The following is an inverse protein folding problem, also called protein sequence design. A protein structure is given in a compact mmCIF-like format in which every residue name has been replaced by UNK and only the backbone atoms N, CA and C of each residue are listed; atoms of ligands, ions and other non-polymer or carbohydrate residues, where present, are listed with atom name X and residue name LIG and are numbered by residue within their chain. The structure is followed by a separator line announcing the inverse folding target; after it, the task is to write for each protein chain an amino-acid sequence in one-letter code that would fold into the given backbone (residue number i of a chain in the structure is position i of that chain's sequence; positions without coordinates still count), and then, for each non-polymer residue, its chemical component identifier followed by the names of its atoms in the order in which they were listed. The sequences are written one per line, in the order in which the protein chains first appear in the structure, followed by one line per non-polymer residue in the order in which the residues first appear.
data_IF_652012162621
#
_entry.id   IF_652012162621
#
_cell.length_a   1.000
_cell.length_b   1.000
_cell.length_c   1.000
_cell.angle_alpha   90.00
_cell.angle_beta   90.00
_cell.angle_gamma   90.00
#
_symmetry.space_group_name_H-M   'P 1'
#
loop_
_entity.id
_entity.type
_entity.pdbx_description
1 polymer ?
#
# COMPACT_ATOMS: atom_id res chain seq x y z
N UNK A 1 -40.70 -15.08 -13.22
CA UNK A 1 -39.89 -15.33 -14.28
C UNK A 1 -38.67 -16.16 -13.95
N UNK A 2 -38.32 -17.56 -14.41
CA UNK A 2 -37.50 -18.24 -14.18
C UNK A 2 -36.29 -18.34 -14.68
N UNK A 3 -34.93 -18.39 -14.10
CA UNK A 3 -33.90 -18.02 -14.88
C UNK A 3 -33.45 -19.21 -16.21
N UNK A 4 -33.18 -18.65 -17.54
CA UNK A 4 -32.84 -19.80 -18.24
C UNK A 4 -31.96 -20.40 -17.67
N UNK A 5 -32.04 -21.70 -18.61
CA UNK A 5 -30.98 -22.95 -18.26
C UNK A 5 -29.28 -22.44 -18.33
N UNK A 6 -29.14 -21.26 -19.40
CA UNK A 6 -27.64 -20.88 -19.55
C UNK A 6 -27.70 -20.12 -18.55
N UNK A 7 -28.14 -19.27 -17.64
CA UNK A 7 -28.07 -18.42 -16.70
C UNK A 7 -27.82 -18.97 -15.44
N UNK A 8 -28.62 -20.24 -15.39
CA UNK A 8 -28.64 -21.34 -14.17
C UNK A 8 -27.16 -22.17 -14.54
N UNK A 9 -26.79 -22.58 -15.73
CA UNK A 9 -25.28 -22.81 -15.67
C UNK A 9 -24.48 -22.25 -15.65
N UNK A 10 -24.42 -20.61 -15.98
CA UNK A 10 -23.09 -19.59 -15.67
C UNK A 10 -23.28 -19.48 -13.97
N UNK A 11 -24.18 -19.48 -13.30
CA UNK A 11 -24.28 -19.37 -12.23
C UNK A 11 -23.78 -20.31 -11.25
N UNK A 12 -23.88 -21.70 -11.59
CA UNK A 12 -23.50 -22.72 -10.82
C UNK A 12 -21.71 -23.08 -10.83
N UNK A 13 -21.42 -22.73 -12.90
CA UNK A 13 -20.23 -22.67 -13.03
C UNK A 13 -19.19 -21.15 -11.81
N UNK A 14 -19.58 -20.17 -11.44
CA UNK A 14 -19.72 -19.10 -11.00
C UNK A 14 -19.11 -19.78 -9.44
N UNK A 15 -20.47 -20.45 -8.78
CA UNK A 15 -20.44 -21.11 -7.58
C UNK A 15 -19.16 -22.36 -7.29
N UNK A 16 -18.77 -22.95 -8.50
CA UNK A 16 -18.22 -23.71 -8.45
C UNK A 16 -16.27 -23.40 -8.74
N UNK A 17 -16.53 -22.20 -9.04
CA UNK A 17 -15.15 -21.06 -8.68
C UNK A 17 -14.97 -20.45 -7.65
N UNK A 18 -16.24 -20.00 -7.00
CA UNK A 18 -15.70 -19.48 -6.18
C UNK A 18 -15.38 -20.52 -5.11
N UNK A 19 -16.05 -21.33 -5.43
CA UNK A 19 -16.10 -22.79 -4.15
C UNK A 19 -14.61 -23.42 -4.17
N UNK A 20 -13.94 -23.44 -5.16
CA UNK A 20 -12.59 -23.55 -5.56
C UNK A 20 -11.62 -22.79 -4.62
N UNK A 21 -11.90 -21.13 -5.29
CA UNK A 21 -11.18 -20.45 -4.43
C UNK A 21 -10.98 -20.06 -3.14
N UNK A 22 -12.04 -20.51 -2.58
CA UNK A 22 -12.03 -20.78 -1.34
C UNK A 22 -12.14 -21.87 -0.34
N UNK A 23 -12.00 -22.97 -1.43
CA UNK A 23 -11.56 -24.60 -0.45
C UNK A 23 -10.98 -24.60 -1.57
N UNK A 24 -9.32 -24.72 -2.09
CA UNK A 24 -8.84 -25.65 -2.67
C UNK A 24 -8.83 -27.30 -2.54
N UNK A 25 -9.53 -27.86 -3.35
CA UNK A 25 -9.52 -29.25 -3.16
C UNK A 25 -8.09 -30.05 -2.76
N UNK A 26 -7.98 -30.39 -2.46
CA UNK A 26 -6.76 -30.99 -1.95
C UNK A 26 -6.94 -31.96 -2.98
N UNK A 27 -5.80 -33.09 -4.04
CA UNK A 27 -6.40 -34.03 -4.75
C UNK A 27 -5.96 -35.05 -4.53
N UNK A 28 -7.37 -35.72 -3.77
CA UNK A 28 -7.61 -36.72 -3.13
C UNK A 28 -8.57 -37.34 -3.95
N UNK A 29 -8.89 -38.25 -4.42
CA UNK A 29 -10.12 -39.27 -5.36
C UNK A 29 -11.14 -39.16 -3.68
N UNK A 30 -11.82 -39.85 -4.73
CA UNK A 30 -13.23 -39.72 -3.66
C UNK A 30 -12.88 -40.92 -2.69
N UNK A 31 -12.22 -41.78 -2.52
CA UNK A 31 -12.14 -43.25 -1.40
C UNK A 31 -11.43 -42.37 -0.71
N UNK A 32 -9.76 -41.50 -0.69
CA UNK A 32 -9.43 -41.13 0.18
C UNK A 32 -9.90 -39.87 0.76
N UNK A 33 -11.14 -39.28 0.29
CA UNK A 33 -11.69 -38.00 0.59
C UNK A 33 -12.70 -38.80 1.86
N UNK A 34 -13.23 -40.16 1.68
CA UNK A 34 -14.03 -40.13 2.26
C UNK A 34 -12.98 -41.14 3.63
N UNK A 35 -12.18 -41.33 3.19
CA UNK A 35 -11.04 -41.80 4.60
C UNK A 35 -11.00 -41.02 5.57
N UNK A 36 -10.12 -40.37 4.84
CA UNK A 36 -9.69 -38.40 5.74
C UNK A 36 -10.94 -38.01 6.20
N UNK A 37 -12.20 -38.01 5.78
CA UNK A 37 -13.72 -37.42 6.82
C UNK A 37 -13.57 -38.59 7.59
N UNK A 38 -13.57 -39.89 7.21
CA UNK A 38 -13.74 -40.98 8.54
C UNK A 38 -12.74 -40.32 9.44
N UNK A 39 -11.75 -40.36 9.77
CA UNK A 39 -10.60 -40.44 9.98
C UNK A 39 -10.28 -38.66 10.87
N UNK A 40 -10.50 -38.03 11.00
CA UNK A 40 -11.11 -36.78 11.22
C UNK A 40 -12.01 -36.50 11.98
N UNK A 41 -13.24 -37.30 11.45
CA UNK A 41 -14.72 -37.61 12.15
C UNK A 41 -14.57 -37.92 14.19
N UNK A 42 -13.34 -39.55 13.22
CA UNK A 42 -12.95 -39.96 14.57
C UNK A 42 -12.22 -39.87 15.30
N UNK A 43 -11.31 -38.69 14.81
CA UNK A 43 -10.31 -38.25 15.79
C UNK A 43 -11.18 -37.42 16.31
N UNK A 44 -12.05 -36.10 15.74
CA UNK A 44 -12.47 -35.48 16.72
C UNK A 44 -13.69 -35.49 17.62
N UNK A 45 -13.93 -37.04 17.25
CA UNK A 45 -15.16 -37.90 18.26
C UNK A 45 -14.01 -38.07 19.87
N UNK A 46 -12.85 -39.06 19.17
CA UNK A 46 -11.60 -39.47 20.31
C UNK A 46 -11.60 -38.26 20.99
N UNK A 47 -11.15 -36.65 20.83
CA UNK A 47 -10.98 -35.57 21.26
C UNK A 47 -12.02 -35.01 22.01
N UNK A 48 -13.40 -35.21 21.86
CA UNK A 48 -14.65 -34.63 22.70
C UNK A 48 -14.94 -36.01 23.67
N UNK A 49 -14.40 -37.14 23.74
CA UNK A 49 -14.05 -38.31 25.03
C UNK A 49 -12.94 -38.25 25.33
N UNK A 50 -12.37 -37.89 25.65
CA UNK A 50 -11.36 -37.75 26.38
C UNK A 50 -10.72 -36.29 26.87
N UNK A 51 -10.63 -36.95 28.82
CA UNK A 51 -10.60 -35.94 29.53
C UNK A 51 -9.28 -35.38 29.27
N UNK A 52 -8.81 -33.86 29.95
CA UNK A 52 -7.84 -33.41 29.41
C UNK A 52 -6.68 -33.61 30.24
N UNK A 53 -5.75 -34.50 29.29
CA UNK A 53 -4.27 -34.42 29.43
C UNK A 53 -3.71 -33.09 28.45
N UNK A 54 -2.59 -32.42 28.85
CA UNK A 54 -2.21 -31.40 28.00
C UNK A 54 -0.84 -31.85 27.17
N UNK A 55 -1.24 -31.66 26.00
CA UNK A 55 -0.23 -32.56 25.03
C UNK A 55 0.44 -31.08 24.31
N UNK A 56 1.84 -31.56 24.72
CA UNK A 56 3.36 -30.15 23.97
C UNK A 56 2.65 -30.90 22.80
N UNK A 57 2.54 -29.88 21.45
CA UNK A 57 3.52 -30.01 20.38
C UNK A 57 2.94 -28.59 19.69
N UNK A 58 4.01 -28.29 18.91
CA UNK A 58 3.95 -27.29 18.34
C UNK A 58 3.52 -26.53 17.53
N UNK A 59 2.96 -27.71 16.42
CA UNK A 59 2.15 -27.51 15.01
C UNK A 59 0.51 -27.32 15.05
N UNK A 60 -0.02 -26.89 16.50
CA UNK A 60 -1.31 -26.82 16.20
C UNK A 60 -1.01 -25.03 16.76
N UNK A 61 -0.54 -24.40 17.84
CA UNK A 61 -0.27 -23.25 17.62
C UNK A 61 -0.61 -22.29 16.76
N UNK A 62 0.03 -22.43 15.36
CA UNK A 62 0.08 -22.00 14.09
C UNK A 62 -2.01 -21.72 13.19
N UNK A 63 -2.39 -22.68 13.59
CA UNK A 63 -3.71 -22.87 13.16
C UNK A 63 -4.57 -21.92 13.87
N UNK A 64 -4.96 -21.95 15.15
CA UNK A 64 -4.95 -20.85 16.43
C UNK A 64 -5.03 -19.60 15.94
N UNK A 65 -4.03 -19.13 15.20
CA UNK A 65 -3.40 -17.71 15.57
C UNK A 65 -4.44 -17.19 13.65
N UNK A 66 -5.02 -17.98 13.12
CA UNK A 66 -5.93 -17.66 12.25
C UNK A 66 -7.61 -17.15 12.41
N UNK A 67 -7.90 -17.47 13.97
CA UNK A 67 -9.35 -17.62 14.45
C UNK A 67 -9.25 -16.57 15.56
N UNK A 68 -9.79 -15.30 15.86
CA UNK A 68 -9.54 -14.83 16.83
C UNK A 68 -10.62 -15.77 18.18
N UNK A 69 -11.47 -16.78 17.51
CA UNK A 69 -12.18 -17.42 18.22
C UNK A 69 -12.23 -19.14 18.65
N UNK A 70 -11.24 -18.99 19.42
CA UNK A 70 -11.28 -20.72 19.87
C UNK A 70 -9.71 -21.23 21.20
N UNK A 71 -10.23 -19.75 21.76
CA UNK A 71 -9.89 -20.04 23.60
C UNK A 71 -10.90 -19.08 24.42
N UNK A 72 -11.98 -19.86 25.06
CA UNK A 72 -12.80 -19.46 26.10
C UNK A 72 -12.68 -17.95 26.13
N UNK A 73 -13.45 -17.36 25.38
CA UNK A 73 -14.26 -16.54 26.02
C UNK A 73 -15.65 -17.01 26.38
N UNK A 74 -16.05 -17.13 27.88
CA UNK A 74 -16.95 -17.83 28.28
C UNK A 74 -18.67 -16.67 28.55
N UNK A 75 -19.07 -16.94 26.98
CA UNK A 75 -20.29 -16.58 27.02
C UNK A 75 -20.51 -15.42 26.28
N UNK A 76 -21.79 -14.81 25.37
CA UNK A 76 -22.31 -14.13 24.73
C UNK A 76 -22.33 -12.32 25.60
N UNK A 77 -21.99 -12.51 26.78
CA UNK A 77 -22.01 -11.57 27.39
C UNK A 77 -20.42 -10.81 27.49
N UNK A 78 -19.28 -11.68 27.12
CA UNK A 78 -18.27 -11.13 27.24
C UNK A 78 -18.12 -10.12 25.90
N UNK A 79 -19.00 -11.30 24.75
CA UNK A 79 -18.62 -9.94 23.19
C UNK A 79 -19.19 -8.86 23.49
N UNK A 80 -20.05 -8.96 24.47
CA UNK A 80 -21.36 -7.43 24.78
C UNK A 80 -20.18 -6.43 24.68
N UNK A 81 -19.57 -6.87 26.40
CA UNK A 81 -18.56 -6.06 27.31
C UNK A 81 -17.37 -5.80 26.06
N UNK A 82 -16.98 -6.11 25.43
CA UNK A 82 -16.08 -5.87 24.60
C UNK A 82 -16.70 -4.13 23.55
N UNK A 83 -17.95 -3.99 23.38
CA UNK A 83 -18.55 -3.02 22.33
C UNK A 83 -18.64 -1.94 23.25
N UNK A 84 -18.75 -2.17 24.98
CA UNK A 84 -19.03 -0.48 25.97
C UNK A 84 -17.65 -0.25 26.25
N UNK A 85 -16.84 -1.39 27.05
CA UNK A 85 -15.35 -1.00 27.31
C UNK A 85 -14.27 -1.95 26.78
N UNK A 86 -13.90 -2.34 25.47
CA UNK A 86 -13.24 -3.08 25.37
C UNK A 86 -11.36 -2.93 25.82
N UNK A 87 -11.05 -1.58 26.59
CA UNK A 87 -9.98 -1.35 27.22
C UNK A 87 -10.13 -2.20 28.77
N UNK A 88 -10.88 -1.99 29.48
CA UNK A 88 -11.07 -2.39 30.41
C UNK A 88 -11.43 -4.23 30.21
N UNK A 89 -12.05 -4.50 29.09
CA UNK A 89 -11.81 -6.35 28.76
C UNK A 89 -10.30 -6.82 28.51
N UNK A 90 -10.25 -5.95 27.76
CA UNK A 90 -8.33 -6.74 27.41
C UNK A 90 -7.55 -6.71 29.05
N UNK A 91 -7.70 -5.60 30.05
CA UNK A 91 -6.94 -5.78 31.38
C UNK A 91 -7.81 -6.70 32.09
N UNK A 92 -8.83 -7.48 32.12
CA UNK A 92 -9.18 -8.65 32.84
C UNK A 92 -8.74 -9.46 32.56
N UNK A 93 -8.17 -9.63 31.08
CA UNK A 93 -7.96 -10.63 30.23
C UNK A 93 -6.16 -10.91 30.21
N UNK A 94 -5.65 -9.72 30.99
CA UNK A 94 -4.06 -9.54 31.39
C UNK A 94 -4.22 -10.23 32.77
N UNK A 95 -5.47 -9.73 33.48
CA UNK A 95 -5.13 -10.46 34.86
C UNK A 95 -5.70 -12.37 35.19
N UNK A 96 -6.08 -12.62 34.05
CA UNK A 96 -6.26 -13.51 33.78
C UNK A 96 -5.24 -14.52 33.48
N UNK A 97 -4.46 -14.04 32.78
CA UNK A 97 -3.12 -14.24 31.93
C UNK A 97 -3.14 -15.08 30.35
N UNK A 98 -4.72 -14.70 30.12
CA UNK A 98 -4.87 -15.20 28.58
C UNK A 98 -4.65 -13.95 27.49
N UNK A 99 -4.02 -12.80 27.91
CA UNK A 99 -3.73 -11.55 26.94
C UNK A 99 -3.04 -12.12 25.39
N UNK A 100 -3.10 -11.75 24.38
CA UNK A 100 -2.49 -11.68 23.48
C UNK A 100 -2.53 -10.61 22.61
N UNK A 101 -1.32 -10.23 21.00
CA UNK A 101 -1.55 -9.19 20.53
C UNK A 101 -2.36 -9.30 20.00
N UNK A 102 -3.19 -10.49 19.28
CA UNK A 102 -4.49 -10.17 18.73
C UNK A 102 -6.03 -9.52 19.32
N UNK A 103 -5.67 -10.21 21.10
CA UNK A 103 -6.89 -9.29 21.17
C UNK A 103 -6.39 -7.93 21.51
N UNK A 104 -5.21 -7.40 21.79
CA UNK A 104 -4.88 -6.00 21.99
C UNK A 104 -5.95 -5.05 20.77
N UNK A 105 -5.02 -5.82 19.53
CA UNK A 105 -5.24 -5.35 18.31
C UNK A 105 -6.88 -4.95 18.30
N UNK A 106 -7.53 -6.14 18.46
CA UNK A 106 -9.15 -6.10 18.56
C UNK A 106 -9.38 -5.33 19.52
N UNK A 107 -9.28 -5.05 21.18
CA UNK A 107 -10.09 -4.04 21.75
C UNK A 107 -9.49 -2.42 20.74
N UNK A 108 -8.15 -2.12 20.60
CA UNK A 108 -7.88 -1.12 20.17
C UNK A 108 -8.67 -0.37 19.13
N UNK A 109 -8.89 -1.50 18.22
CA UNK A 109 -10.21 -1.06 16.73
C UNK A 109 -11.44 -1.05 17.35
N UNK A 110 -11.67 -2.08 18.61
CA UNK A 110 -12.92 -1.42 19.08
C UNK A 110 -13.36 0.03 19.81
N UNK A 111 -12.11 0.21 20.47
CA UNK A 111 -11.61 1.96 21.12
C UNK A 111 -11.91 2.59 20.15
N UNK A 112 -11.31 2.66 19.32
CA UNK A 112 -10.89 3.56 17.54
C UNK A 112 -12.46 3.64 17.11
N UNK A 113 -13.35 2.60 17.11
CA UNK A 113 -14.44 2.56 16.28
C UNK A 113 -15.37 2.92 17.27
N UNK A 114 -15.65 2.73 18.39
CA UNK A 114 -16.16 3.36 19.37
C UNK A 114 -15.83 5.29 19.85
N UNK A 115 -14.58 5.91 19.05
CA UNK A 115 -14.74 7.02 19.37
C UNK A 115 -14.78 7.88 17.79
N UNK A 116 -15.48 6.88 16.91
CA UNK A 116 -15.00 7.63 15.50
C UNK A 116 -17.21 7.57 15.05
N UNK A 117 -17.59 5.89 15.79
CA UNK A 117 -19.02 6.07 15.33
C UNK A 117 -20.33 6.47 16.57
N UNK A 118 -19.62 6.51 17.51
CA UNK A 118 -20.55 6.27 18.96
C UNK A 118 -19.83 7.60 19.74
N UNK A 119 -19.07 8.46 19.79
CA UNK A 119 -18.34 9.80 20.05
C UNK A 119 -17.90 9.68 21.51
N UNK A 120 -17.80 8.06 21.98
CA UNK A 120 -16.76 8.15 22.84
C UNK A 120 -15.56 9.22 23.25
N UNK A 121 -15.42 9.92 23.97
CA UNK A 121 -14.71 10.87 24.63
C UNK A 121 -12.88 9.80 24.57
N UNK A 122 -12.16 10.45 23.99
CA UNK A 122 -10.84 10.04 24.67
C UNK A 122 -10.49 10.53 26.26
N UNK A 123 -11.24 10.70 26.94
CA UNK A 123 -11.34 10.54 28.42
C UNK A 123 -9.73 10.89 28.67
N UNK A 124 -8.78 11.90 29.21
CA UNK A 124 -7.63 11.87 29.24
C UNK A 124 -7.02 10.39 29.60
N UNK A 125 -7.46 9.10 30.16
CA UNK A 125 -6.67 7.68 30.16
C UNK A 125 -5.80 7.66 29.18
N UNK A 126 -4.65 7.16 28.98
CA UNK A 126 -3.65 6.57 27.53
C UNK A 126 -4.51 5.29 27.40
N UNK A 127 -5.34 5.06 27.07
CA UNK A 127 -6.09 3.70 26.19
C UNK A 127 -4.46 2.78 26.03
N UNK A 128 -4.05 3.53 24.87
CA UNK A 128 -3.28 2.89 24.15
C UNK A 128 -1.86 2.54 25.45
N UNK A 129 -1.84 2.78 26.04
CA UNK A 129 -0.67 3.14 27.25
C UNK A 129 -1.16 2.03 28.47
N UNK A 130 -2.50 2.05 28.51
CA UNK A 130 -2.67 0.78 29.60
C UNK A 130 -2.89 -0.47 28.62
N UNK A 131 -2.97 -0.45 27.57
CA UNK A 131 -2.77 -1.80 26.93
C UNK A 131 -1.45 -2.66 26.31
N UNK A 132 -0.53 -0.81 26.53
CA UNK A 132 0.96 -1.73 26.53
C UNK A 132 1.45 -2.18 27.55
N UNK A 133 0.75 -1.28 29.02
CA UNK A 133 1.31 -1.96 30.36
C UNK A 133 0.71 -2.97 30.09
N UNK A 134 -0.05 -3.76 30.33
CA UNK A 134 -0.81 -4.91 29.98
C UNK A 134 0.08 -6.05 29.14
N UNK A 135 0.24 -5.65 27.84
CA UNK A 135 1.09 -6.25 26.91
C UNK A 135 2.58 -6.24 27.35
N UNK A 136 3.16 -5.33 28.16
CA UNK A 136 4.84 -5.40 29.10
C UNK A 136 4.16 -6.88 30.34
N UNK A 137 2.91 -6.42 31.19
CA UNK A 137 2.83 -7.15 32.36
C UNK A 137 3.03 -8.80 31.67
N UNK A 138 2.05 -8.77 30.99
CA UNK A 138 2.23 -10.87 30.32
C UNK A 138 3.42 -11.10 29.71
N UNK A 139 4.48 -10.13 29.52
CA UNK A 139 5.55 -11.06 28.70
C UNK A 139 5.35 -10.74 26.96
N UNK A 140 4.89 -10.12 26.36
CA UNK A 140 4.08 -10.13 25.55
C UNK A 140 5.11 -9.02 24.13
N UNK A 141 5.31 -8.17 25.41
CA UNK A 141 6.38 -6.54 24.49
C UNK A 141 7.33 -6.61 25.31
N UNK A 142 8.06 -6.48 24.97
CA UNK A 142 9.47 -5.93 26.12
C UNK A 142 9.69 -4.63 25.59
N UNK A 143 9.75 -4.21 24.17
CA UNK A 143 9.75 -2.45 23.78
C UNK A 143 9.09 -2.59 22.72
N UNK A 144 8.49 -1.44 22.86
CA UNK A 144 7.80 -1.12 21.68
C UNK A 144 8.50 -1.18 19.94
N UNK A 145 9.87 -0.91 19.59
CA UNK A 145 10.11 -1.60 18.71
C UNK A 145 9.70 -3.47 18.17
N UNK A 146 9.38 -3.71 19.03
CA UNK A 146 8.77 -5.25 19.35
C UNK A 146 7.86 -5.28 17.76
N UNK A 147 6.77 -4.02 18.25
CA UNK A 147 5.28 -3.87 17.57
C UNK A 147 5.01 -3.71 16.33
N UNK A 148 6.62 -2.70 15.82
CA UNK A 148 6.18 -1.81 14.50
C UNK A 148 6.45 -2.97 12.95
N UNK A 149 6.28 -4.31 13.67
CA UNK A 149 6.23 -5.44 12.28
C UNK A 149 5.34 -6.09 12.64
N UNK A 150 4.18 -6.07 13.71
CA UNK A 150 2.85 -6.98 14.42
C UNK A 150 2.12 -6.73 13.69
N UNK A 151 1.00 -7.36 13.40
CA UNK A 151 -0.66 -7.09 13.10
C UNK A 151 -1.36 -6.11 13.68
N UNK A 152 -0.86 -5.63 15.13
CA UNK A 152 -1.11 -4.61 16.11
C UNK A 152 -0.31 -2.86 16.16
N UNK A 153 0.30 -3.14 14.95
CA UNK A 153 1.15 -2.26 14.17
C UNK A 153 -0.40 -0.57 13.86
N UNK A 154 -1.18 -1.10 12.92
CA UNK A 154 -1.93 -0.17 12.40
C UNK A 154 -3.33 -0.14 13.68
N UNK A 155 -3.40 -1.08 14.69
CA UNK A 155 -4.35 -0.19 15.78
C UNK A 155 -3.84 0.48 16.86
N UNK A 156 -2.05 0.53 17.02
CA UNK A 156 -1.63 1.34 17.69
C UNK A 156 -1.64 2.88 16.69
N UNK A 157 -1.37 3.28 16.08
CA UNK A 157 -1.27 4.37 15.06
C UNK A 157 -2.51 4.70 15.05
N UNK A 158 -3.67 4.11 14.60
CA UNK A 158 -4.58 4.36 14.84
C UNK A 158 -5.23 5.16 16.13
N UNK A 159 -4.85 4.66 17.10
CA UNK A 159 -5.39 5.07 18.32
C UNK A 159 -4.45 6.34 19.06
N UNK A 160 -3.52 6.34 18.11
CA UNK A 160 -2.55 7.35 18.52
C UNK A 160 -3.08 8.26 17.44
N UNK A 161 -3.46 8.13 16.78
CA UNK A 161 -4.16 9.42 16.50
C UNK A 161 -5.59 9.91 16.47
N UNK A 162 -6.73 9.10 16.98
CA UNK A 162 -7.41 9.37 17.20
C UNK A 162 -7.40 9.96 18.57
N UNK A 163 -6.48 9.90 19.75
CA UNK A 163 -5.93 10.38 21.14
C UNK A 163 -5.39 11.84 20.86
N UNK A 164 -4.92 11.70 19.57
CA UNK A 164 -4.45 13.16 19.52
C UNK A 164 -2.60 13.27 19.89
N UNK A 165 -2.27 11.93 19.56
CA UNK A 165 -0.43 11.74 20.01
C UNK A 165 -0.16 11.78 18.95
N UNK A 166 -0.01 12.43 18.03
CA UNK A 166 0.53 12.18 16.73
C UNK A 166 1.83 12.70 16.75
N UNK A 167 2.51 13.07 17.65
CA UNK A 167 3.87 13.41 18.08
C UNK A 167 4.74 12.55 18.45
N UNK A 168 4.04 11.09 19.24
CA UNK A 168 4.89 9.97 19.32
C UNK A 168 4.76 9.16 18.23
N UNK A 169 3.97 9.26 17.25
CA UNK A 169 4.10 8.78 15.60
C UNK A 169 5.19 9.57 15.05
N UNK A 170 5.70 10.48 15.02
CA UNK A 170 6.44 10.90 14.93
C UNK A 170 8.15 10.62 15.49
N UNK A 171 7.88 10.34 16.73
CA UNK A 171 9.11 9.96 17.23
C UNK A 171 9.41 8.53 17.39
N UNK A 172 8.13 7.42 16.76
CA UNK A 172 8.80 6.33 16.29
C UNK A 172 9.19 6.37 14.78
N UNK A 173 8.69 7.03 14.18
CA UNK A 173 9.37 7.30 12.77
C UNK A 173 11.09 7.86 12.59
N UNK A 174 11.14 8.50 13.75
CA UNK A 174 12.51 8.96 14.06
C UNK A 174 13.51 7.80 14.83
N UNK A 175 12.74 6.68 15.49
CA UNK A 175 13.56 5.82 16.30
C UNK A 175 14.62 4.76 15.03
N UNK A 176 15.77 5.18 15.24
CA UNK A 176 16.54 4.36 14.32
C UNK A 176 16.87 2.98 13.92
N UNK A 177 16.06 2.15 15.51
CA UNK A 177 15.88 0.82 15.71
C UNK A 177 14.64 0.07 14.55
N UNK A 178 13.98 0.99 14.37
CA UNK A 178 13.02 0.37 13.13
C UNK A 178 13.46 0.55 11.08
N UNK A 179 13.07 -0.81 11.33
CA UNK A 179 13.49 -0.77 9.41
C UNK A 179 12.91 0.00 8.72
N UNK A 180 13.01 0.56 7.55
CA UNK A 180 12.56 1.78 7.05
C UNK A 180 11.04 0.92 6.34
N UNK A 181 11.18 -0.18 6.03
CA UNK A 181 9.51 -0.79 5.73
C UNK A 181 8.44 -0.62 6.80
N UNK A 182 9.19 -0.92 8.28
CA UNK A 182 8.04 -0.65 9.24
C UNK A 182 8.09 1.19 9.52
N UNK A 183 8.88 1.99 8.63
CA UNK A 183 8.54 3.03 8.70
C UNK A 183 7.41 3.77 7.70
N UNK A 184 7.98 3.40 6.80
CA UNK A 184 6.55 3.12 5.80
C UNK A 184 5.32 2.66 6.13
N UNK A 185 5.13 2.00 7.00
CA UNK A 185 3.77 0.43 7.06
C UNK A 185 3.17 2.08 8.21
N UNK A 186 4.23 2.14 9.40
CA UNK A 186 3.97 3.27 10.61
C UNK A 186 3.12 4.90 9.75
N UNK A 187 3.93 5.13 8.76
CA UNK A 187 3.48 6.76 8.18
C UNK A 187 2.03 6.25 7.37
N UNK A 188 2.11 5.35 6.66
CA UNK A 188 0.78 4.91 6.07
C UNK A 188 -0.08 5.11 6.65
N UNK A 189 -0.47 3.55 7.80
CA UNK A 189 -1.30 3.76 8.79
C UNK A 189 -1.72 5.24 9.21
N UNK A 190 -0.46 5.97 9.64
CA UNK A 190 -1.24 7.42 10.46
C UNK A 190 -1.80 8.44 9.20
N UNK A 191 -1.36 8.53 7.96
CA UNK A 191 -1.68 9.27 7.11
C UNK A 191 -2.97 8.85 6.85
N UNK A 192 -3.31 7.85 6.57
CA UNK A 192 -5.03 7.43 6.50
C UNK A 192 -5.81 7.90 7.58
N UNK A 193 -4.95 7.30 8.70
CA UNK A 193 -6.26 7.97 10.11
C UNK A 193 -6.59 8.82 10.15
N UNK A 194 -5.09 9.91 10.17
CA UNK A 194 -5.39 11.46 10.10
C UNK A 194 -6.56 11.89 8.96
N UNK A 195 -6.58 11.48 7.65
CA UNK A 195 -7.51 11.69 6.83
C UNK A 195 -9.13 11.67 7.05
N UNK A 196 -9.18 10.12 7.77
CA UNK A 196 -10.39 10.37 8.56
C UNK A 196 -10.83 10.77 9.83
N UNK A 197 -9.82 11.40 10.66
CA UNK A 197 -9.93 12.30 11.80
C UNK A 197 -10.21 13.49 11.36
N UNK A 198 -9.42 14.31 10.44
CA UNK A 198 -9.37 15.70 10.30
C UNK A 198 -9.08 15.85 8.65
N UNK A 199 -9.44 15.37 7.72
CA UNK A 199 -8.92 15.34 6.53
C UNK A 199 -7.73 15.37 5.75
N UNK A 200 -8.58 15.40 4.35
CA UNK A 200 -6.92 15.57 3.99
C UNK A 200 -5.33 16.64 4.23
N UNK A 201 -5.93 17.82 4.62
CA UNK A 201 -4.95 18.76 4.75
C UNK A 201 -4.16 18.65 6.13
N UNK A 202 -4.84 17.88 6.86
CA UNK A 202 -4.05 17.25 8.07
C UNK A 202 -3.01 16.37 8.26
N UNK A 203 -3.49 15.69 6.92
CA UNK A 203 -2.71 14.13 6.10
C UNK A 203 -1.42 14.84 5.42
N UNK A 204 -1.52 15.83 4.91
CA UNK A 204 -0.30 16.20 4.10
C UNK A 204 0.64 17.26 5.14
N UNK A 205 -0.07 17.43 5.96
CA UNK A 205 0.35 18.18 7.41
C UNK A 205 1.52 17.33 8.11
N UNK A 206 0.98 16.32 8.34
CA UNK A 206 1.66 15.01 8.88
C UNK A 206 2.88 14.53 7.79
N UNK A 207 2.41 14.25 6.70
CA UNK A 207 3.44 13.71 5.76
C UNK A 207 4.78 14.60 5.57
N UNK A 208 4.80 15.97 5.57
CA UNK A 208 5.15 17.24 5.58
C UNK A 208 6.22 16.78 7.44
N UNK A 209 5.32 17.19 7.96
CA UNK A 209 6.17 16.89 9.24
C UNK A 209 7.43 15.68 9.78
N UNK A 210 7.06 14.34 8.69
CA UNK A 210 7.87 13.17 8.85
C UNK A 210 8.99 13.52 7.79
N UNK A 211 8.88 14.25 6.73
CA UNK A 211 10.15 14.63 6.14
C UNK A 211 10.99 15.68 6.82
N UNK A 212 10.58 16.49 7.64
CA UNK A 212 11.91 17.27 8.54
C UNK A 212 12.61 16.28 9.53
N UNK A 213 11.74 15.47 10.19
CA UNK A 213 12.47 14.95 11.23
C UNK A 213 14.02 14.30 11.21
N UNK A 214 14.41 13.74 10.04
CA UNK A 214 14.90 13.66 9.36
C UNK A 214 16.63 14.04 8.31
N UNK A 215 16.52 14.81 8.77
CA UNK A 215 18.09 15.45 7.42
C UNK A 215 17.58 15.98 6.01
N UNK A 216 18.02 16.52 5.25
CA UNK A 216 18.14 17.17 3.83
C UNK A 216 18.58 16.43 2.59
N UNK A 217 18.72 14.89 2.51
CA UNK A 217 19.42 14.61 1.45
C UNK A 217 18.54 14.75 0.37
N UNK A 218 18.74 14.55 -0.52
CA UNK A 218 18.08 14.27 -1.94
C UNK A 218 17.72 12.39 -1.69
N UNK A 219 16.27 12.07 -2.08
CA UNK A 219 15.72 10.63 -1.89
C UNK A 219 15.89 10.20 -0.62
N UNK A 220 16.49 10.78 0.48
CA UNK A 220 16.34 10.35 1.96
C UNK A 220 15.31 9.16 1.94
N UNK A 221 14.01 9.72 1.44
CA UNK A 221 12.72 9.37 2.56
C UNK A 221 12.26 8.99 0.97
N UNK A 222 12.62 7.73 0.17
CA UNK A 222 12.23 7.02 -1.17
C UNK A 222 11.11 5.84 -0.57
N UNK A 223 11.10 5.43 0.54
CA UNK A 223 10.25 4.39 0.92
C UNK A 223 9.24 5.07 1.24
N UNK A 224 9.14 6.50 1.38
CA UNK A 224 7.39 7.36 1.88
C UNK A 224 7.15 7.51 0.15
N UNK A 225 7.96 7.29 -0.99
CA UNK A 225 6.83 7.34 -2.44
C UNK A 225 5.72 6.83 -2.50
N UNK A 226 4.62 5.82 -2.08
CA UNK A 226 3.45 5.31 -2.67
C UNK A 226 2.80 6.02 -1.60
N UNK A 227 3.06 6.95 -0.63
CA UNK A 227 2.25 7.30 0.51
C UNK A 227 2.25 9.08 -0.30
N UNK A 228 3.58 9.53 -0.37
CA UNK A 228 3.46 10.71 -1.61
C UNK A 228 2.45 11.15 -2.56
N UNK A 229 2.59 10.02 -3.18
CA UNK A 229 1.96 9.56 -4.44
C UNK A 229 0.40 9.59 -4.30
N UNK A 230 -0.05 8.84 -3.17
CA UNK A 230 -1.29 8.95 -3.05
C UNK A 230 -1.72 9.78 -2.35
N UNK A 231 -1.13 10.82 -1.40
CA UNK A 231 -1.35 11.97 -1.25
C UNK A 231 -1.53 13.18 -2.47
N UNK A 232 -0.81 13.09 -3.19
CA UNK A 232 -0.81 14.28 -4.79
C UNK A 232 -2.01 13.51 -5.59
N UNK A 233 -2.42 12.50 -5.53
CA UNK A 233 -3.68 12.00 -6.46
C UNK A 233 -4.80 12.64 -5.68
N UNK A 234 -4.87 12.63 -4.48
CA UNK A 234 -6.10 12.51 -3.33
C UNK A 234 -6.37 14.02 -3.32
N UNK A 235 -5.37 14.83 -3.45
CA UNK A 235 -5.24 17.08 -3.48
C UNK A 235 -5.49 17.19 -4.98
N UNK A 236 -4.95 16.21 -5.89
CA UNK A 236 -5.71 16.92 -7.32
C UNK A 236 -6.83 16.45 -7.70
N UNK A 237 -7.42 15.29 -7.63
CA UNK A 237 -8.92 14.55 -7.46
C UNK A 237 -9.64 15.03 -6.83
N UNK A 238 -9.69 15.80 -5.36
CA UNK A 238 -10.46 16.50 -4.46
C UNK A 238 -11.16 17.73 -5.00
N UNK A 239 -12.39 17.88 -4.44
CA UNK A 239 -13.21 19.39 -4.95
C UNK A 239 -13.02 20.58 -4.28
N UNK A 240 -11.90 20.54 -3.95
CA UNK A 240 -11.50 22.09 -3.29
C UNK A 240 -10.06 22.93 -3.88
N UNK A 241 -10.11 24.06 -3.60
CA UNK A 241 -9.27 24.74 -3.98
C UNK A 241 -7.70 24.97 -3.53
N UNK A 242 -6.92 23.33 -3.77
CA UNK A 242 -5.92 22.80 -2.64
C UNK A 242 -4.67 22.89 -3.55
N UNK A 243 -4.51 23.74 -4.85
CA UNK A 243 -3.61 24.39 -5.37
C UNK A 243 -1.88 24.63 -4.61
N UNK A 244 -2.33 25.06 -3.10
CA UNK A 244 -1.35 25.48 -2.51
C UNK A 244 -0.51 23.75 -1.61
N UNK A 245 -1.49 23.21 -1.34
CA UNK A 245 -0.95 21.39 -0.79
C UNK A 245 -0.64 20.76 -1.78
N UNK A 246 -0.79 21.19 -3.08
CA UNK A 246 -0.19 20.14 -4.33
C UNK A 246 0.88 20.75 -4.48
N UNK A 247 0.84 22.06 -4.29
CA UNK A 247 2.55 22.91 -4.73
C UNK A 247 3.55 22.86 -3.18
N UNK A 248 3.26 22.05 -2.19
CA UNK A 248 3.54 21.66 -1.09
C UNK A 248 4.58 20.61 -1.17
N UNK A 249 3.67 19.39 -1.51
CA UNK A 249 3.93 18.17 -1.75
C UNK A 249 4.85 18.06 -3.16
N UNK A 250 4.69 18.84 -4.04
CA UNK A 250 5.52 18.68 -5.57
C UNK A 250 6.57 19.19 -4.62
N UNK A 251 7.12 20.10 -4.28
CA UNK A 251 8.11 20.75 -4.30
C UNK A 251 9.44 20.29 -2.97
N UNK A 252 8.59 19.51 -2.47
CA UNK A 252 9.17 18.61 -1.48
C UNK A 252 9.93 17.34 -1.99
N UNK A 253 9.30 16.78 -3.25
CA UNK A 253 9.54 15.14 -3.78
C UNK A 253 10.70 15.08 -4.09
N UNK A 254 11.71 15.93 -3.86
CA UNK A 254 13.32 16.11 -3.86
C UNK A 254 13.55 14.82 -2.64
N UNK A 255 12.55 14.80 -1.39
CA UNK A 255 13.51 14.14 -0.03
C UNK A 255 13.03 12.88 -0.24
N UNK A 256 11.43 12.29 -1.04
CA UNK A 256 10.91 11.36 -0.52
C UNK A 256 10.60 10.62 -2.27
N UNK A 257 11.02 11.41 -3.60
CA UNK A 257 11.37 10.86 -4.59
C UNK A 257 12.69 9.40 -4.19
N UNK A 258 11.65 8.06 -4.93
CA UNK A 258 12.77 7.23 -5.02
C UNK A 258 14.15 7.10 -6.15
N UNK A 259 13.79 8.36 -6.92
CA UNK A 259 14.88 8.52 -8.19
C UNK A 259 14.53 9.81 -8.82
N UNK A 260 15.80 10.45 -9.72
CA UNK A 260 15.70 11.81 -10.26
C UNK A 260 14.57 11.24 -11.52
N UNK A 261 14.45 10.51 -11.72
CA UNK A 261 13.34 10.37 -12.65
C UNK A 261 11.40 10.12 -12.02
N UNK A 262 11.80 9.66 -10.87
CA UNK A 262 10.58 9.89 -10.35
C UNK A 262 9.81 11.03 -10.22
N UNK A 263 10.79 11.67 -9.00
CA UNK A 263 10.74 13.44 -9.13
C UNK A 263 10.34 14.02 -10.52
N UNK A 264 11.58 13.92 -11.02
CA UNK A 264 10.71 14.86 -12.53
C UNK A 264 9.41 14.18 -13.24
N UNK A 265 8.89 12.87 -12.64
CA UNK A 265 7.44 12.41 -13.15
C UNK A 265 6.67 13.22 -12.32
N UNK A 266 6.91 13.30 -10.92
CA UNK A 266 5.70 13.93 -9.65
C UNK A 266 5.53 15.54 -10.52
N UNK A 267 6.95 16.18 -10.92
CA UNK A 267 7.20 17.69 -11.09
C UNK A 267 5.95 17.78 -12.39
N UNK A 268 6.44 16.81 -13.48
CA UNK A 268 5.56 17.09 -14.21
C UNK A 268 4.05 16.99 -14.61
N UNK A 269 3.24 15.43 -13.50
CA UNK A 269 2.11 15.08 -13.73
C UNK A 269 1.22 15.63 -12.28
N UNK A 270 1.72 16.62 -11.36
CA UNK A 270 1.24 16.68 -10.67
C UNK A 270 1.21 18.51 -10.51
N UNK A 271 2.52 18.81 -10.30
CA UNK A 271 3.04 20.13 -10.43
C UNK A 271 2.58 20.97 -11.76
N UNK A 272 2.19 20.10 -13.10
CA UNK A 272 2.90 20.50 -14.25
C UNK A 272 3.92 21.56 -14.62
N UNK A 273 5.15 21.03 -13.73
CA UNK A 273 6.59 21.83 -14.17
C UNK A 273 7.22 20.81 -14.84
N UNK A 274 7.76 21.38 -15.91
CA UNK A 274 8.93 20.95 -17.22
C UNK A 274 9.87 21.45 -16.88
N UNK A 275 10.56 21.86 -16.20
CA UNK A 275 12.00 22.63 -15.77
C UNK A 275 12.78 21.23 -14.93
N UNK A 276 11.82 20.23 -14.24
CA UNK A 276 12.74 19.39 -13.42
C UNK A 276 12.68 18.14 -14.76
N UNK A 277 12.31 17.95 -15.09
CA UNK A 277 11.65 16.72 -16.07
C UNK A 277 12.62 16.87 -17.28
N UNK A 278 13.05 18.60 -17.75
CA UNK A 278 13.95 18.89 -18.97
C UNK A 278 15.27 18.52 -18.17
N UNK A 279 15.64 19.05 -17.29
CA UNK A 279 16.85 18.74 -16.32
C UNK A 279 17.26 17.73 -16.38
N UNK A 280 16.40 16.28 -16.24
CA UNK A 280 16.38 15.04 -15.80
C UNK A 280 16.69 14.37 -17.56
N UNK A 281 16.24 15.02 -18.77
CA UNK A 281 16.24 14.41 -19.92
C UNK A 281 17.68 15.08 -20.10
N UNK A 282 17.80 16.04 -20.16
CA UNK A 282 19.45 17.00 -20.45
C UNK A 282 20.36 16.03 -19.51
N UNK A 283 19.95 16.01 -18.46
CA UNK A 283 21.61 14.92 -18.04
C UNK A 283 21.79 13.46 -18.05
N UNK A 284 19.93 13.03 -19.24
CA UNK A 284 20.00 11.29 -19.57
C UNK A 284 21.22 11.58 -20.63
N UNK A 285 21.17 12.55 -21.85
CA UNK A 285 21.12 12.81 -22.88
C UNK A 285 23.18 13.13 -22.66
N UNK A 286 23.62 13.62 -22.06
CA UNK A 286 25.27 13.44 -21.31
C UNK A 286 25.68 12.02 -20.77
N UNK A 287 24.66 10.93 -21.05
CA UNK A 287 25.30 9.62 -20.43
C UNK A 287 26.25 8.85 -21.61
N UNK A 288 26.90 8.16 -21.42
CA UNK A 288 27.78 7.51 -22.18
C UNK A 288 26.77 6.40 -22.73
N UNK A 289 27.70 5.60 -23.61
CA UNK A 289 27.10 4.42 -24.37
C UNK A 289 27.17 3.66 -23.54
N UNK A 290 27.93 3.46 -22.21
CA UNK A 290 28.02 2.26 -21.27
C UNK A 290 26.63 2.46 -20.50
N UNK A 291 26.30 3.46 -20.27
CA UNK A 291 24.84 3.82 -19.40
C UNK A 291 23.84 3.38 -20.01
N UNK A 292 23.55 3.74 -21.09
CA UNK A 292 22.49 3.46 -22.06
C UNK A 292 22.08 2.00 -22.52
N UNK A 293 23.28 0.91 -22.43
CA UNK A 293 23.75 -0.34 -22.47
C UNK A 293 23.18 -0.90 -21.27
N UNK A 294 23.73 -0.91 -20.51
CA UNK A 294 22.89 -1.11 -19.02
C UNK A 294 21.11 -1.58 -18.46
N UNK A 295 20.49 -0.45 -19.52
CA UNK A 295 18.84 -0.61 -19.36
C UNK A 295 18.27 -1.46 -19.85
N UNK A 296 17.24 -1.97 -19.33
CA UNK A 296 16.14 -2.65 -19.89
C UNK A 296 15.30 -2.25 -20.93
N UNK A 297 14.37 -2.95 -21.27
CA UNK A 297 13.79 -2.62 -22.19
C UNK A 297 11.88 -2.18 -21.40
N UNK A 298 11.89 -2.17 -20.20
CA UNK A 298 10.83 -1.44 -19.58
C UNK A 298 11.37 -0.26 -18.75
N UNK A 299 12.50 0.25 -18.82
CA UNK A 299 13.06 1.65 -18.50
C UNK A 299 13.20 2.40 -19.55
N UNK A 300 13.85 1.97 -20.61
CA UNK A 300 13.11 2.68 -22.20
C UNK A 300 11.92 2.87 -22.22
N UNK A 301 11.19 2.16 -22.27
CA UNK A 301 9.52 2.20 -22.62
C UNK A 301 8.77 3.29 -21.52
N UNK A 302 9.28 3.29 -20.37
CA UNK A 302 8.66 4.45 -19.22
C UNK A 302 9.43 5.53 -19.64
N UNK A 303 10.80 5.50 -19.45
CA UNK A 303 11.57 7.39 -19.87
C UNK A 303 10.86 8.14 -21.38
N UNK A 304 10.89 6.69 -21.99
CA UNK A 304 10.10 7.56 -23.57
C UNK A 304 9.17 8.09 -23.26
N UNK A 305 8.18 7.12 -22.81
CA UNK A 305 6.42 7.52 -22.55
C UNK A 305 6.69 9.14 -21.50
N UNK A 306 7.68 8.86 -20.31
CA UNK A 306 7.81 10.48 -20.31
C UNK A 306 8.37 11.34 -20.98
N UNK A 307 8.98 11.56 -21.95
CA UNK A 307 9.79 12.31 -22.23
C UNK A 307 8.94 12.56 -23.45
N UNK A 308 7.78 11.86 -24.04
CA UNK A 308 7.20 12.48 -24.79
C UNK A 308 5.76 13.31 -24.06
N UNK A 309 5.67 12.84 -23.22
CA UNK A 309 4.70 13.72 -22.41
C UNK A 309 5.38 14.81 -22.29
N UNK A 310 6.52 14.81 -21.65
CA UNK A 310 6.87 16.01 -21.65
C UNK A 310 6.84 17.28 -22.51
N UNK A 311 7.37 16.69 -24.00
CA UNK A 311 7.26 17.42 -25.13
C UNK A 311 6.37 17.70 -25.27
N UNK A 312 5.24 17.11 -25.12
CA UNK A 312 3.85 17.78 -25.29
C UNK A 312 3.51 18.93 -24.47
N UNK A 313 3.99 18.76 -23.44
CA UNK A 313 3.22 19.49 -22.47
C UNK A 313 4.27 20.98 -22.67
N UNK A 314 5.27 20.70 -22.71
CA UNK A 314 6.33 21.97 -23.68
C UNK A 314 5.37 22.31 -24.36
N UNK A 315 4.83 21.83 -25.61
CA UNK A 315 4.85 22.20 -26.74
C UNK A 315 3.06 23.42 -26.36
N UNK A 316 2.10 22.48 -25.51
CA UNK A 316 1.37 23.58 -25.56
C UNK A 316 1.18 24.46 -24.31
N UNK A 317 2.81 24.80 -23.95
CA UNK A 317 3.15 26.13 -22.98
C UNK A 317 4.21 26.71 -24.41
N UNK A 318 3.43 26.36 -25.48
CA UNK A 318 4.86 27.44 -26.55
C UNK A 318 6.29 27.29 -26.35
N UNK A 319 6.82 26.69 -25.36
CA UNK A 319 7.99 26.19 -24.63
C UNK A 319 8.79 25.38 -26.09
N UNK A 320 9.06 25.79 -27.31
CA UNK A 320 9.51 25.38 -28.42
C UNK A 320 10.62 24.65 -28.12
N UNK A 321 11.79 25.66 -27.88
CA UNK A 321 13.01 25.20 -27.57
C UNK A 321 13.40 23.70 -26.76
N UNK A 322 12.34 23.56 -25.55
CA UNK A 322 12.28 22.43 -24.68
C UNK A 322 11.41 21.70 -25.30
N UNK A 323 10.58 21.31 -26.25
CA UNK A 323 10.01 20.70 -26.67
C UNK A 323 10.63 20.11 -28.17
N UNK A 324 11.54 21.10 -28.93
CA UNK A 324 12.22 20.47 -29.60
C UNK A 324 13.79 19.58 -29.49
N UNK A 325 14.05 20.11 -28.00
CA UNK A 325 15.34 19.25 -27.20
C UNK A 325 14.75 17.97 -26.67
N UNK A 326 13.63 18.15 -26.42
CA UNK A 326 13.09 16.52 -25.66
C UNK A 326 12.80 15.92 -26.85
N UNK A 327 12.53 16.19 -28.18
CA UNK A 327 11.81 15.28 -28.90
C UNK A 327 13.17 14.71 -29.59
N UNK A 328 14.00 15.72 -29.57
CA UNK A 328 15.57 14.97 -30.61
C UNK A 328 15.95 13.94 -29.38
N UNK A 329 15.65 14.25 -28.00
CA UNK A 329 16.59 13.53 -27.12
C UNK A 329 16.13 12.15 -27.57
N UNK A 330 14.64 11.69 -27.93
CA UNK A 330 14.02 10.91 -27.75
C UNK A 330 14.15 10.03 -29.39
N UNK A 331 14.48 11.47 -29.95
CA UNK A 331 14.33 10.25 -31.77
C UNK A 331 15.84 9.76 -31.31
N UNK A 332 17.17 10.60 -30.92
CA UNK A 332 17.97 9.82 -30.93
C UNK A 332 18.39 9.23 -30.05
N UNK A 333 18.11 8.66 -28.88
CA UNK A 333 18.11 7.72 -27.63
C UNK A 333 16.99 6.65 -27.85
N UNK A 334 16.04 7.16 -27.75
CA UNK A 334 14.74 5.21 -27.56
C UNK A 334 14.15 5.29 -28.90
N UNK A 335 14.34 5.81 -29.83
CA UNK A 335 13.92 5.24 -31.13
C UNK A 335 14.83 4.35 -31.40
N UNK A 336 13.99 2.88 -31.95
CA UNK A 336 14.32 1.84 -32.18
C UNK A 336 14.69 0.78 -31.03
N UNK A 337 14.80 1.12 -29.46
CA UNK A 337 14.81 0.97 -29.16
C UNK A 337 13.39 0.45 -27.79
N UNK A 338 12.35 1.09 -28.42
CA UNK A 338 11.08 1.59 -28.07
C UNK A 338 10.40 1.38 -28.96
N UNK A 339 9.31 -0.05 -28.94
CA UNK A 339 8.74 -0.70 -30.05
C UNK A 339 7.32 0.42 -30.43
N UNK A 340 7.03 0.78 -31.48
CA UNK A 340 6.03 1.49 -32.17
C UNK A 340 6.82 3.09 -32.06
N UNK A 341 7.88 3.34 -31.64
CA UNK A 341 8.52 4.75 -31.58
C UNK A 341 9.86 4.71 -32.79
N UNK A 342 9.48 5.47 -33.91
CA UNK A 342 10.33 5.53 -35.16
C UNK A 342 10.56 7.28 -35.22
N UNK A 343 12.45 7.18 -35.84
CA UNK A 343 12.57 8.51 -35.70
C UNK A 343 11.79 9.11 -36.42
N UNK A 344 11.56 8.76 -37.73
CA UNK A 344 11.49 9.70 -38.80
C UNK A 344 9.92 10.16 -38.20
N UNK A 345 9.09 9.55 -37.82
CA UNK A 345 7.50 10.26 -37.16
C UNK A 345 7.50 10.88 -36.26
N UNK A 346 8.68 11.22 -35.68
CA UNK A 346 8.91 12.54 -34.41
C UNK A 346 10.10 13.82 -35.59
N UNK A 347 9.80 13.81 -36.63
CA UNK A 347 10.40 15.35 -37.39
C UNK A 347 9.26 15.83 -37.68
N UNK A 348 9.51 17.17 -37.14
CA UNK A 348 8.54 18.31 -37.19
C UNK A 348 8.88 19.06 -38.67
N UNK A 349 8.10 19.15 -39.20
CA UNK A 349 7.90 20.37 -40.30
C UNK A 349 8.01 21.74 -39.97
N UNK A 350 7.07 21.78 -39.23
CA UNK A 350 6.09 23.41 -38.63
C UNK A 350 6.15 22.93 -36.81
N UNK A 351 5.83 23.62 -36.50
CA UNK A 351 5.02 23.76 -34.81
C UNK A 351 3.77 23.30 -34.64
N UNK A 352 2.96 23.37 -35.47
CA UNK A 352 1.85 22.74 -35.53
C UNK A 352 2.18 20.92 -35.46
N UNK A 353 2.43 20.82 -36.64
CA UNK A 353 2.62 19.32 -37.11
C UNK A 353 3.43 18.51 -35.75
N UNK A 354 4.26 19.25 -35.14
CA UNK A 354 4.99 18.72 -33.95
C UNK A 354 4.28 18.23 -32.83
N UNK A 355 3.36 18.86 -32.22
CA UNK A 355 1.93 18.57 -31.27
C UNK A 355 1.42 16.96 -32.00
N UNK A 356 0.72 16.80 -33.14
CA UNK A 356 -0.02 15.68 -33.80
C UNK A 356 1.17 14.44 -33.39
N UNK A 357 2.45 14.96 -34.08
CA UNK A 357 3.68 13.58 -34.13
C UNK A 357 4.10 13.30 -32.72
N UNK A 358 3.98 13.72 -31.51
CA UNK A 358 4.04 13.77 -30.47
C UNK A 358 2.95 13.13 -29.85
N UNK A 359 2.07 13.22 -29.80
CA UNK A 359 0.28 12.60 -29.54
C UNK A 359 0.29 11.10 -29.92
N UNK A 360 1.00 11.06 -31.17
CA UNK A 360 0.47 10.00 -32.48
C UNK A 360 1.65 8.88 -31.70
N UNK A 361 3.24 9.70 -31.71
CA UNK A 361 4.01 8.58 -30.71
C UNK A 361 3.45 8.41 -29.27
N UNK A 362 2.81 9.46 -28.89
CA UNK A 362 2.68 8.46 -27.39
C UNK A 362 1.27 7.78 -27.35
N UNK A 363 0.40 7.52 -28.15
CA UNK A 363 -0.55 6.48 -28.21
C UNK A 363 -0.01 5.07 -28.57
N UNK A 364 0.62 5.44 -29.74
CA UNK A 364 1.37 3.81 -30.06
C UNK A 364 2.53 3.51 -29.04
N UNK A 365 3.33 4.17 -28.01
CA UNK A 365 3.76 3.27 -26.82
C UNK A 365 2.88 3.04 -25.91
N UNK A 366 1.77 3.71 -25.71
CA UNK A 366 0.97 3.29 -24.80
C UNK A 366 0.06 2.08 -25.29
N UNK A 367 -0.46 2.07 -26.25
CA UNK A 367 -0.77 0.67 -26.79
C UNK A 367 0.07 0.00 -26.83
N UNK A 368 1.08 -0.32 -27.47
CA UNK A 368 2.12 -1.33 -27.09
C UNK A 368 2.12 -1.76 -25.42
N UNK A 369 2.82 -0.43 -24.78
CA UNK A 369 2.75 -0.73 -23.24
C UNK A 369 1.84 -1.65 -22.51
N UNK A 370 0.24 -1.16 -23.27
CA UNK A 370 -0.77 -1.98 -22.74
C UNK A 370 -0.80 -3.66 -23.26
N UNK A 371 -0.70 -3.89 -24.30
CA UNK A 371 -0.36 -5.20 -25.44
C UNK A 371 0.92 -5.67 -24.10
N UNK A 372 2.09 -5.26 -24.05
CA UNK A 372 3.07 -5.97 -23.36
C UNK A 372 2.74 -6.26 -21.76
N UNK A 373 1.76 -5.25 -21.41
CA UNK A 373 1.42 -5.65 -19.64
C UNK A 373 0.18 -6.67 -19.49
N UNK A 374 -0.48 -6.77 -20.96
CA UNK A 374 -1.52 -7.94 -21.01
C UNK A 374 -0.52 -8.93 -20.94
N UNK A 375 0.39 -9.04 -21.66
CA UNK A 375 0.89 -10.01 -21.35
C UNK A 375 1.83 -10.73 -20.25
N UNK A 376 2.00 -9.74 -19.51
CA UNK A 376 2.60 -9.71 -18.24
C UNK A 376 1.39 -10.11 -17.42
N UNK A 377 0.44 -9.12 -17.53
CA UNK A 377 -0.89 -9.36 -16.70
C UNK A 377 -1.28 -11.05 -16.69
N UNK A 378 -1.13 -11.72 -17.49
CA UNK A 378 -1.36 -13.38 -17.30
C UNK A 378 -0.05 -13.89 -16.17
N UNK A 379 0.56 -13.95 -16.70
CA UNK A 379 2.04 -14.72 -15.41
C UNK A 379 1.80 -13.56 -13.96
N UNK A 380 1.31 -12.48 -14.13
CA UNK A 380 1.69 -11.76 -13.10
C UNK A 380 0.20 -11.47 -11.99
N UNK A 381 -0.89 -12.39 -12.33
CA UNK A 381 -1.85 -12.60 -11.46
C UNK A 381 -1.32 -13.85 -11.18
N UNK A 382 -0.60 -15.24 -11.68
CA UNK A 382 -0.54 -16.02 -11.20
C UNK A 382 0.39 -16.09 -9.96
N UNK A 383 1.16 -14.75 -9.78
CA UNK A 383 2.22 -14.87 -9.22
C UNK A 383 2.04 -14.29 -7.48
N UNK A 384 0.79 -13.34 -7.65
CA UNK A 384 0.53 -12.06 -6.37
C UNK A 384 -0.31 -12.50 -5.66
N UNK A 385 -0.83 -14.14 -5.59
CA UNK A 385 -1.77 -14.92 -4.40
C UNK A 385 -0.79 -16.19 -3.80
N UNK A 386 0.70 -16.23 -3.83
CA UNK A 386 1.57 -17.21 -3.30
C UNK A 386 2.53 -16.39 -2.54
N UNK A 387 2.12 -15.15 -2.39
CA UNK A 387 3.12 -13.98 -0.98
C UNK A 387 2.26 -13.63 -0.29
N UNK A 388 1.32 -13.87 0.54
CA UNK A 388 0.78 -13.69 1.48
C UNK A 388 1.45 -14.53 2.57
#
# INVERSE_FOLDING_TARGET
MQPSASTRLRLTLAFFKLHNVLHPQLPLTPIERNRLLGLVKDSFRQQLNSVPTPPTDSHVGNLLVTLPFSTSLAGSKDLERIHEDPIGVFEQQVLAGRATLGLAGLCLNKYVEGIRAKGWRADGENALGRVLEGLQKSGLVTKMSAITNSPITRPIVETLVVEGRETKIMDLLSAANIPDKGKFEILQFGILAMEVKAGIDKAVEMFERSLHTSGNKKYQYGEFQPVGLQLCRKVKDGESNKEQLLEKLVSSAKLWAKSPFMEAAIHLRFGGRTDTAVGYFLSLDKGGSEFWGSKNKNWYHRTAKMGLELGMVCAEREDWADAAAITDIIRRRFCGRVAGLFAHELGARDHGTARDALQKALEKVRMKGELLSKERSVSDMLNRWAAT
#
